data_IF_989363265023
#
_entry.id   IF_989363265023
#
_cell.length_a   1.000
_cell.length_b   1.000
_cell.length_c   1.000
_cell.angle_alpha   90.00
_cell.angle_beta   90.00
_cell.angle_gamma   90.00
#
_symmetry.space_group_name_H-M   'P 1'
#
loop_
_entity.id
_entity.type
_entity.pdbx_description
1 polymer ?
#
# COMPACT_ATOMS: atom_id res chain seq x y z
N UNK A 1 3.94 0.87 -12.85
CA UNK A 1 4.08 -0.38 -12.46
C UNK A 1 4.76 -0.96 -11.28
N UNK A 2 3.97 -0.36 -10.08
CA UNK A 2 4.25 -1.31 -8.83
C UNK A 2 3.75 -2.10 -9.51
N UNK A 3 4.04 -3.47 -8.88
CA UNK A 3 3.66 -4.78 -9.52
C UNK A 3 2.42 -5.06 -10.02
N UNK A 4 1.35 -5.49 -10.59
CA UNK A 4 0.03 -4.63 -10.44
C UNK A 4 -0.24 -5.91 -9.55
N UNK A 5 0.43 -7.14 -9.87
CA UNK A 5 0.20 -8.49 -8.83
C UNK A 5 -0.05 -8.27 -7.18
N UNK A 6 1.57 -7.15 -6.87
CA UNK A 6 1.69 -7.35 -5.33
C UNK A 6 0.47 -6.20 -5.02
N UNK A 7 0.04 -4.95 -5.88
CA UNK A 7 -0.70 -4.10 -5.55
C UNK A 7 -2.37 -4.76 -5.62
N UNK A 8 -2.72 -5.59 -6.17
CA UNK A 8 -3.63 -6.27 -6.50
C UNK A 8 -3.87 -7.21 -5.21
N UNK A 9 -3.37 -7.97 -4.94
CA UNK A 9 -3.36 -8.92 -3.87
C UNK A 9 -3.05 -8.14 -2.27
N UNK A 10 -2.36 -7.27 -2.22
CA UNK A 10 -2.45 -6.65 -1.28
C UNK A 10 -3.40 -5.98 -0.69
N UNK A 11 -4.36 -5.41 -1.64
CA UNK A 11 -4.96 -4.30 -2.00
C UNK A 11 -6.55 -5.44 -1.10
N UNK A 12 -6.69 -6.64 -1.92
CA UNK A 12 -7.72 -7.71 -1.47
C UNK A 12 -7.81 -7.88 -0.72
N UNK A 13 -6.26 -8.87 0.24
CA UNK A 13 -5.60 -8.97 1.53
C UNK A 13 -6.45 -7.86 2.56
N UNK A 14 -6.28 -6.65 2.56
CA UNK A 14 -7.08 -5.72 2.92
C UNK A 14 -7.86 -5.32 2.96
N UNK A 15 -8.54 -5.71 1.96
CA UNK A 15 -10.36 -5.54 1.64
C UNK A 15 -10.76 -6.68 2.51
N UNK A 16 -9.93 -8.06 2.67
CA UNK A 16 -10.67 -9.35 3.50
C UNK A 16 -10.63 -8.98 4.86
N UNK A 17 -9.59 -8.28 5.42
CA UNK A 17 -9.09 -7.37 6.66
C UNK A 17 -10.15 -6.82 7.03
N UNK A 18 -10.21 -5.26 6.30
CA UNK A 18 -11.92 -4.23 7.11
C UNK A 18 -13.02 -5.66 6.73
N UNK A 19 -13.39 -6.22 5.98
CA UNK A 19 -14.32 -6.75 5.74
C UNK A 19 -14.67 -7.98 7.24
N UNK A 20 -13.44 -8.53 7.75
CA UNK A 20 -13.49 -9.63 8.36
C UNK A 20 -13.49 -8.32 9.94
N UNK A 21 -13.33 -7.41 10.32
CA UNK A 21 -13.39 -6.21 11.27
C UNK A 21 -14.67 -5.54 10.97
N UNK A 22 -15.56 -5.61 9.98
CA UNK A 22 -16.76 -4.99 9.62
C UNK A 22 -17.82 -5.71 9.96
N UNK A 23 -17.53 -6.90 9.83
CA UNK A 23 -18.54 -8.18 9.97
C UNK A 23 -18.53 -8.54 11.84
N UNK A 24 -17.47 -8.75 12.32
CA UNK A 24 -17.62 -9.24 13.57
C UNK A 24 -17.49 -8.31 14.66
N UNK A 25 -16.90 -6.93 14.30
CA UNK A 25 -16.88 -6.02 15.16
C UNK A 25 -16.82 -4.37 14.57
N UNK A 26 -18.01 -4.25 14.21
CA UNK A 26 -17.96 -2.86 13.09
C UNK A 26 -18.15 -1.57 14.33
N UNK A 27 -18.07 -1.35 15.38
CA UNK A 27 -17.89 -0.48 16.19
C UNK A 27 -15.97 -0.52 16.49
N UNK A 28 -14.67 -1.08 16.41
CA UNK A 28 -13.85 -1.30 16.50
C UNK A 28 -13.49 -0.28 14.68
N UNK A 29 -13.90 0.00 13.26
CA UNK A 29 -13.96 0.22 12.68
C UNK A 29 -14.15 2.12 12.65
N UNK A 30 -15.35 2.30 13.56
CA UNK A 30 -15.41 3.60 13.63
C UNK A 30 -14.75 4.03 14.83
N UNK A 31 -13.32 3.37 15.25
CA UNK A 31 -12.25 4.13 15.89
C UNK A 31 -10.89 3.80 15.12
N UNK A 32 -10.19 4.79 15.06
CA UNK A 32 -8.97 4.88 14.65
C UNK A 32 -7.95 3.75 14.97
N UNK A 33 -8.65 2.36 14.76
CA UNK A 33 -8.27 0.92 14.81
C UNK A 33 -7.16 0.45 14.01
N UNK A 34 -7.20 0.40 12.68
CA UNK A 34 -6.68 0.19 11.30
C UNK A 34 -5.93 0.96 10.90
N UNK A 35 -4.69 0.08 10.86
CA UNK A 35 -3.46 1.37 10.15
C UNK A 35 -2.90 0.29 9.10
N UNK A 36 -2.55 0.74 7.78
CA UNK A 36 -1.56 0.36 7.14
C UNK A 36 -0.10 1.01 7.49
N UNK A 37 0.63 -0.31 7.34
CA UNK A 37 2.40 0.32 7.20
C UNK A 37 2.90 0.22 5.75
N UNK A 38 2.97 1.30 4.97
CA UNK A 38 3.52 1.24 3.60
C UNK A 38 4.72 1.43 3.75
N UNK A 39 5.54 0.96 2.98
CA UNK A 39 7.12 0.83 2.50
C UNK A 39 7.24 1.76 0.75
N UNK A 40 8.81 2.07 0.66
CA UNK A 40 8.96 2.71 -0.27
C UNK A 40 9.34 1.72 -1.35
N UNK A 41 8.54 1.74 -2.94
CA UNK A 41 8.69 0.38 -3.78
C UNK A 41 9.49 0.87 -5.08
N UNK A 42 10.22 1.77 -4.39
CA UNK A 42 11.19 2.49 -5.54
C UNK A 42 12.12 2.95 -4.87
N UNK A 43 13.29 3.31 -4.60
CA UNK A 43 14.66 4.00 -4.21
C UNK A 43 15.53 4.18 -5.12
N UNK A 44 15.98 5.37 -5.47
CA UNK A 44 16.88 6.12 -6.06
C UNK A 44 17.54 6.64 -5.27
N UNK A 45 19.40 6.29 -5.49
CA UNK A 45 20.69 6.94 -4.58
C UNK A 45 21.51 7.25 -5.95
N UNK A 46 22.12 8.57 -5.05
CA UNK A 46 23.25 9.03 -6.46
C UNK A 46 24.55 10.12 -4.94
N UNK A 47 25.32 9.16 -4.81
CA UNK A 47 26.36 9.88 -3.84
C UNK A 47 26.14 9.64 -2.06
N UNK A 48 25.17 11.19 -2.13
CA UNK A 48 24.58 11.77 -0.74
C UNK A 48 23.15 11.96 -1.06
N UNK A 49 22.70 11.52 -1.86
CA UNK A 49 21.51 11.98 -2.60
C UNK A 49 20.50 10.68 -2.04
N UNK A 50 19.28 10.65 -1.56
CA UNK A 50 18.48 9.09 -1.62
C UNK A 50 17.17 9.95 -1.78
N UNK A 51 16.55 9.79 -2.52
CA UNK A 51 14.15 9.68 -3.28
C UNK A 51 13.90 8.34 -2.78
N UNK A 52 13.16 8.30 -1.67
CA UNK A 52 11.63 7.00 -1.89
C UNK A 52 10.58 7.42 -2.14
N UNK A 53 10.66 6.68 -3.40
CA UNK A 53 8.90 6.90 -4.53
C UNK A 53 7.97 5.72 -3.40
N UNK A 54 6.67 6.33 -3.56
CA UNK A 54 5.37 5.33 -3.08
C UNK A 54 4.55 4.59 -3.86
N UNK A 55 4.59 4.87 -4.75
CA UNK A 55 4.03 5.17 -6.06
C UNK A 55 4.69 5.36 -7.34
N UNK A 56 4.28 4.63 -8.29
CA UNK A 56 5.19 4.80 -9.84
C UNK A 56 4.84 5.61 -10.44
N UNK A 57 3.94 6.57 -10.91
CA UNK A 57 3.17 7.52 -11.14
C UNK A 57 4.73 8.80 -10.87
N UNK A 58 4.86 8.97 -9.81
CA UNK A 58 5.52 9.40 -8.38
C UNK A 58 7.35 9.73 -9.52
N UNK A 59 7.16 8.65 -9.55
CA UNK A 59 9.01 7.69 -9.82
C UNK A 59 9.27 8.18 -11.00
N UNK A 60 8.00 7.97 -12.29
CA UNK A 60 7.71 8.27 -13.41
C UNK A 60 7.86 9.82 -13.76
N UNK A 61 7.23 10.56 -13.15
CA UNK A 61 7.26 11.65 -12.71
C UNK A 61 9.13 12.75 -12.84
N UNK A 62 9.23 11.81 -11.47
CA UNK A 62 10.80 12.28 -11.26
C UNK A 62 11.61 11.85 -12.15
N UNK A 63 11.76 10.68 -12.93
CA UNK A 63 12.65 10.32 -14.30
C UNK A 63 12.52 11.57 -15.16
N UNK A 64 11.05 12.02 -15.53
CA UNK A 64 10.76 12.18 -16.66
C UNK A 64 11.36 14.34 -16.37
N UNK A 65 11.33 14.46 -15.23
CA UNK A 65 11.85 15.86 -14.46
C UNK A 65 13.43 15.94 -14.50
N UNK A 66 14.35 14.73 -14.59
CA UNK A 66 15.76 14.33 -14.29
C UNK A 66 16.21 14.24 -15.40
N UNK A 67 17.20 14.79 -16.14
CA UNK A 67 17.92 14.63 -17.26
C UNK A 67 18.75 12.99 -17.13
N UNK A 68 19.55 13.44 -16.03
CA UNK A 68 21.14 12.86 -15.72
C UNK A 68 20.39 11.51 -14.80
N UNK A 69 18.81 10.91 -15.12
CA UNK A 69 18.78 9.80 -14.45
C UNK A 69 19.60 8.48 -13.73
N UNK A 70 19.99 8.28 -15.27
CA UNK A 70 20.72 6.86 -15.66
C UNK A 70 21.55 6.48 -14.57
N UNK A 71 22.46 8.41 -14.45
CA UNK A 71 23.53 7.99 -13.15
C UNK A 71 22.88 7.94 -11.83
N UNK A 72 21.80 7.64 -11.60
CA UNK A 72 21.40 7.41 -9.92
C UNK A 72 20.92 5.49 -10.34
N UNK A 73 21.69 5.00 -9.24
CA UNK A 73 21.52 3.79 -8.54
C UNK A 73 19.62 3.87 -8.58
N UNK A 74 19.04 2.90 -8.91
CA UNK A 74 17.95 2.53 -9.31
C UNK A 74 17.88 1.41 -8.21
N UNK A 75 16.90 1.22 -7.28
CA UNK A 75 16.43 -0.05 -6.43
C UNK A 75 14.77 -0.04 -6.52
N UNK A 76 14.27 -1.39 -7.04
CA UNK A 76 13.47 -1.78 -6.79
C UNK A 76 12.77 -2.42 -5.73
N UNK A 77 11.58 -2.73 -5.16
CA UNK A 77 11.54 -3.09 -4.24
C UNK A 77 9.56 -4.04 -3.95
N UNK A 78 10.11 -5.09 -4.75
CA UNK A 78 8.61 -5.83 -5.11
C UNK A 78 8.15 -5.99 -4.02
N UNK A 79 8.59 -7.03 -3.13
CA UNK A 79 8.29 -7.45 -1.52
C UNK A 79 8.82 -7.02 -0.74
N UNK A 80 8.37 -7.10 0.72
CA UNK A 80 8.84 -6.74 2.09
C UNK A 80 10.09 -7.72 2.23
N UNK A 81 10.29 -8.96 1.80
CA UNK A 81 11.61 -10.04 1.90
C UNK A 81 12.60 -8.96 1.28
N UNK A 82 12.42 -8.46 -0.03
CA UNK A 82 13.71 -7.21 -0.37
C UNK A 82 14.26 -5.76 0.27
N UNK A 83 13.67 -6.00 1.63
CA UNK A 83 13.93 -5.05 2.41
C UNK A 83 15.42 -5.56 3.61
N UNK A 84 16.38 -5.08 3.80
CA UNK A 84 17.38 -5.30 4.53
C UNK A 84 16.88 -4.75 6.00
N UNK A 85 17.22 -5.68 6.86
CA UNK A 85 16.79 -5.95 8.34
C UNK A 85 17.69 -4.02 8.65
N UNK A 86 18.48 -3.44 7.95
CA UNK A 86 18.78 -1.35 7.96
C UNK A 86 17.76 -1.15 7.79
N UNK A 87 17.06 -0.81 6.88
CA UNK A 87 16.30 -0.36 5.86
C UNK A 87 14.73 -0.41 6.85
N UNK A 88 14.69 -1.95 7.61
CA UNK A 88 13.03 -2.05 8.62
C UNK A 88 13.54 -1.06 9.32
N UNK A 89 14.92 -1.15 10.11
CA UNK A 89 14.94 -0.33 11.45
C UNK A 89 14.91 1.15 10.64
N UNK A 90 15.19 2.23 10.02
CA UNK A 90 15.15 3.69 9.12
C UNK A 90 13.62 3.36 9.38
N UNK A 91 12.70 1.96 9.08
CA UNK A 91 11.44 2.80 8.66
C UNK A 91 10.51 2.51 9.76
N UNK A 92 10.86 1.98 11.06
CA UNK A 92 10.39 1.74 12.23
C UNK A 92 11.15 3.23 13.14
N UNK A 93 12.00 3.39 12.88
CA UNK A 93 12.50 5.52 13.30
C UNK A 93 11.65 5.90 12.84
N UNK A 94 11.50 6.16 11.81
CA UNK A 94 10.47 7.28 11.27
C UNK A 94 8.67 6.63 10.80
N UNK A 95 7.94 6.11 11.59
CA UNK A 95 6.98 5.25 11.82
C UNK A 95 5.75 6.15 11.29
N UNK A 96 5.88 7.39 11.55
CA UNK A 96 4.73 8.51 10.94
C UNK A 96 4.70 8.36 9.59
N UNK A 97 5.78 8.23 9.17
CA UNK A 97 6.06 8.74 7.55
C UNK A 97 5.25 7.11 6.79
N UNK A 98 5.56 6.28 7.51
CA UNK A 98 5.60 4.95 7.24
C UNK A 98 3.78 4.78 7.77
N UNK A 99 2.91 5.31 8.21
CA UNK A 99 2.03 4.95 8.85
C UNK A 99 0.31 5.58 8.00
N UNK A 100 -0.42 5.02 7.95
CA UNK A 100 -1.55 5.44 6.86
C UNK A 100 -2.66 4.80 8.10
N UNK A 101 -3.50 6.10 8.91
CA UNK A 101 -4.38 5.47 9.62
C UNK A 101 -5.65 5.56 8.65
N UNK A 102 -6.53 4.36 8.56
CA UNK A 102 -7.35 4.28 8.13
C UNK A 102 -8.43 5.50 9.27
N UNK A 103 -9.31 5.94 8.37
CA UNK A 103 -10.55 6.55 8.92
C UNK A 103 -11.54 6.49 8.36
N UNK A 104 -13.17 5.97 9.41
CA UNK A 104 -13.91 5.67 9.35
C UNK A 104 -15.14 7.15 8.89
N UNK A 105 -15.32 7.51 7.74
CA UNK A 105 -16.40 8.67 7.79
C UNK A 105 -17.75 8.22 7.80
N UNK A 106 -18.46 7.19 7.90
CA UNK A 106 -19.47 7.22 8.22
C UNK A 106 -20.35 6.03 6.98
N UNK A 107 -21.57 6.19 6.87
CA UNK A 107 -22.51 5.40 5.63
C UNK A 107 -21.73 5.07 4.36
N UNK A 108 -20.70 6.22 4.08
CA UNK A 108 -19.78 5.96 2.89
C UNK A 108 -18.74 4.64 2.82
N UNK A 109 -18.34 4.59 3.96
CA UNK A 109 -17.22 3.20 3.72
C UNK A 109 -18.33 2.03 4.33
N UNK A 110 -19.56 2.07 5.10
CA UNK A 110 -20.68 0.39 5.48
C UNK A 110 -20.83 0.63 4.06
N UNK A 111 -21.46 1.37 3.14
CA UNK A 111 -21.89 1.08 1.66
C UNK A 111 -20.62 0.60 0.95
N UNK A 112 -19.52 1.34 0.91
CA UNK A 112 -18.27 0.91 0.38
C UNK A 112 -17.88 -0.96 0.84
N UNK A 113 -17.66 -1.12 1.97
CA UNK A 113 -17.40 -2.42 2.52
C UNK A 113 -18.03 -3.53 2.01
N UNK A 114 -19.51 -2.89 2.12
CA UNK A 114 -20.43 -4.13 2.12
C UNK A 114 -20.65 -4.46 0.71
N UNK A 115 -20.14 -3.34 -0.39
CA UNK A 115 -20.56 -3.55 -1.84
C UNK A 115 -19.03 -4.77 -1.95
N UNK A 116 -17.68 -4.61 -1.07
CA UNK A 116 -16.49 -4.93 -1.61
C UNK A 116 -17.28 -7.01 -0.97
N UNK A 117 -17.97 -6.72 0.22
CA UNK A 117 -17.85 -8.23 0.82
C UNK A 117 -19.15 -9.10 0.07
N UNK A 118 -20.34 -8.06 -0.70
CA UNK A 118 -20.47 -9.07 -1.98
C UNK A 118 -20.20 -9.29 -3.23
N UNK A 119 -18.54 -8.53 -3.58
CA UNK A 119 -18.03 -9.01 -4.67
C UNK A 119 -17.28 -10.02 -4.45
N UNK A 120 -16.86 -10.41 -3.11
CA UNK A 120 -15.84 -11.27 -3.01
C UNK A 120 -16.49 -13.01 -2.29
N UNK A 121 -18.03 -12.34 -1.96
CA UNK A 121 -19.30 -13.70 -1.71
C UNK A 121 -19.17 -14.12 -3.64
N UNK A 122 -19.73 -13.31 -4.33
CA UNK A 122 -20.02 -13.58 -5.76
C UNK A 122 -18.51 -13.75 -6.57
N UNK A 123 -17.70 -15.00 -6.04
CA UNK A 123 -17.19 -15.77 -7.36
C UNK A 123 -18.40 -16.87 -8.13
N UNK A 124 -18.17 -17.42 -9.03
CA UNK A 124 -19.03 -17.38 -9.87
C UNK A 124 -20.30 -18.20 -9.71
N UNK A 125 -22.03 -17.94 -9.72
CA UNK A 125 -22.74 -19.25 -10.26
C UNK A 125 -23.12 -18.78 -11.57
N UNK A 126 -22.55 -19.02 -12.72
CA UNK A 126 -22.82 -18.97 -14.21
C UNK A 126 -21.81 -19.36 -14.83
N UNK A 127 -22.06 -20.69 -14.88
CA UNK A 127 -21.24 -21.16 -16.51
C UNK A 127 -21.73 -22.61 -16.25
N UNK A 128 -23.26 -22.52 -16.73
CA UNK A 128 -23.52 -23.98 -17.40
C UNK A 128 -22.75 -24.17 -18.75
#
# INVERSE_FOLDING_TARGET
>A
MTDPHEDQDGSHIKGLLINFFHHNWPSLLKHTFLEEFITPIVKVNKSKQEFAFYSIPEFDEWKKNTENFKTWHIKYYKGLGTSTSKEAKEYFADMEKHRITFRYIGAEDDAAITLVSFMLTLHPVLTC
#
